data_IF_291056984810
#
_entry.id   IF_291056984810
#
_cell.length_a   1.000
_cell.length_b   1.000
_cell.length_c   1.000
_cell.angle_alpha   90.00
_cell.angle_beta   90.00
_cell.angle_gamma   90.00
#
_symmetry.space_group_name_H-M   'P 1'
#
loop_
_entity.id
_entity.type
_entity.pdbx_description
1 polymer ?
#
# COMPACT_ATOMS: atom_id res chain seq x y z
N UNK A 1 -2.07 -12.08 -12.88
CA UNK A 1 -1.67 -11.67 -14.20
C UNK A 1 -2.83 -11.74 -15.48
N UNK A 2 -3.31 -11.11 -15.82
CA UNK A 2 -4.64 -11.10 -16.72
C UNK A 2 -3.29 -10.51 -18.41
N UNK A 3 -3.70 -11.47 -19.35
CA UNK A 3 -2.69 -11.62 -20.04
C UNK A 3 -3.77 -11.27 -21.58
N UNK A 4 -3.94 -10.92 -22.60
CA UNK A 4 -4.79 -10.81 -23.75
C UNK A 4 -4.48 -11.65 -24.87
N UNK A 5 -5.34 -12.45 -25.16
CA UNK A 5 -4.84 -13.66 -26.12
C UNK A 5 -4.39 -12.84 -27.31
N UNK A 6 -3.73 -13.64 -27.80
CA UNK A 6 -3.41 -13.59 -29.40
C UNK A 6 -4.42 -13.34 -30.53
N UNK A 7 -4.40 -12.33 -31.61
CA UNK A 7 -5.30 -12.49 -32.61
C UNK A 7 -4.36 -12.91 -33.89
N UNK A 8 -5.18 -13.88 -34.51
CA UNK A 8 -4.27 -14.71 -35.44
C UNK A 8 -4.22 -13.18 -37.12
N UNK A 9 -5.21 -12.79 -36.74
CA UNK A 9 -5.29 -11.90 -37.89
C UNK A 9 -3.53 -10.62 -37.80
N UNK A 10 -2.97 -10.70 -36.62
CA UNK A 10 -2.04 -10.01 -36.14
C UNK A 10 -0.38 -10.61 -36.65
N UNK A 11 -0.45 -11.68 -37.37
CA UNK A 11 0.60 -12.52 -37.54
C UNK A 11 1.50 -11.08 -38.38
N UNK A 12 2.78 -11.09 -38.71
CA UNK A 12 3.52 -10.11 -39.23
C UNK A 12 3.47 -8.67 -39.31
N UNK A 13 2.69 -8.30 -37.94
CA UNK A 13 2.58 -6.49 -37.51
C UNK A 13 2.88 -6.42 -36.78
N UNK A 14 4.02 -5.47 -36.36
CA UNK A 14 4.04 -4.70 -34.98
C UNK A 14 3.21 -4.59 -34.31
N UNK A 15 3.31 -4.80 -32.95
CA UNK A 15 1.99 -4.64 -32.33
C UNK A 15 2.51 -4.42 -30.47
N UNK A 16 2.41 -3.32 -30.04
CA UNK A 16 2.51 -3.17 -28.26
C UNK A 16 0.96 -4.16 -27.62
N UNK A 17 1.69 -5.11 -26.76
CA UNK A 17 0.93 -5.83 -25.89
C UNK A 17 0.97 -5.07 -24.01
N UNK A 18 -0.55 -4.90 -23.14
CA UNK A 18 -0.18 -4.77 -21.99
C UNK A 18 -0.79 -6.11 -21.48
N UNK A 19 0.00 -6.28 -20.35
CA UNK A 19 -0.54 -7.00 -19.40
C UNK A 19 -0.65 -6.62 -18.59
N UNK A 20 -1.94 -6.96 -17.66
CA UNK A 20 -2.18 -6.22 -16.07
C UNK A 20 -2.04 -6.87 -14.78
N UNK A 21 -1.27 -6.53 -14.30
CA UNK A 21 -0.79 -6.82 -12.92
C UNK A 21 -1.72 -6.26 -11.81
N UNK A 22 -2.64 -7.00 -11.32
CA UNK A 22 -3.25 -6.26 -9.95
C UNK A 22 -2.01 -6.95 -8.96
N UNK A 23 -1.64 -6.18 -7.76
CA UNK A 23 -0.94 -6.49 -6.96
C UNK A 23 -1.86 -5.84 -5.29
N UNK A 24 -2.11 -6.80 -4.39
CA UNK A 24 -2.81 -6.28 -3.54
C UNK A 24 -2.37 -7.39 -2.12
N UNK A 25 -2.29 -6.80 -1.19
CA UNK A 25 -1.61 -7.22 0.43
C UNK A 25 -2.81 -7.85 0.74
N UNK A 26 -3.06 -9.32 0.84
CA UNK A 26 -3.60 -9.96 1.73
C UNK A 26 -2.90 -10.05 3.10
N UNK A 27 -3.36 -9.78 4.30
CA UNK A 27 -3.45 -9.74 5.84
C UNK A 27 -4.25 -10.84 6.51
N UNK A 28 -3.30 -11.65 7.03
CA UNK A 28 -4.02 -12.57 7.53
C UNK A 28 -3.79 -11.98 9.06
N UNK A 29 -5.57 -12.14 9.92
CA UNK A 29 -5.90 -11.73 11.33
C UNK A 29 -6.03 -12.90 12.51
N UNK A 30 -5.13 -13.00 13.31
CA UNK A 30 -5.42 -14.21 14.09
C UNK A 30 -6.97 -13.89 14.90
N UNK A 31 -6.90 -15.28 15.17
CA UNK A 31 -8.16 -15.10 16.47
C UNK A 31 -8.08 -14.29 17.37
N UNK A 32 -9.13 -13.92 17.97
CA UNK A 32 -8.99 -12.72 19.36
C UNK A 32 -8.37 -12.03 18.96
N UNK A 33 -7.43 -11.36 17.94
CA UNK A 33 -7.18 -9.52 17.80
C UNK A 33 -8.35 -8.69 17.01
N UNK A 34 -8.82 -7.66 17.36
CA UNK A 34 -9.35 -7.08 17.71
C UNK A 34 -9.59 -6.16 15.65
N UNK A 35 -10.34 -6.01 15.54
CA UNK A 35 -10.24 -5.14 13.89
C UNK A 35 -9.16 -3.49 13.99
N UNK A 36 -8.96 -3.24 12.96
CA UNK A 36 -8.27 -1.89 12.93
C UNK A 36 -9.44 -0.99 12.87
N UNK A 37 -9.17 0.07 13.56
CA UNK A 37 -10.39 0.82 14.46
C UNK A 37 -9.93 2.23 15.02
N UNK A 38 -10.27 3.32 15.18
CA UNK A 38 -10.04 4.59 15.67
C UNK A 38 -9.03 4.46 16.75
N UNK A 39 -9.17 3.66 17.82
CA UNK A 39 -8.52 3.02 18.96
C UNK A 39 -7.29 2.78 18.58
N UNK A 40 -7.20 1.66 17.36
CA UNK A 40 -5.90 1.29 17.04
C UNK A 40 -4.99 2.75 16.22
N UNK A 41 -5.90 3.49 15.53
CA UNK A 41 -5.23 4.40 14.68
C UNK A 41 -4.58 5.54 15.69
N UNK A 42 -5.06 5.41 17.35
CA UNK A 42 -4.68 6.50 17.85
C UNK A 42 -3.02 6.30 18.62
N UNK A 43 -2.87 4.55 18.59
CA UNK A 43 -1.93 4.24 18.85
C UNK A 43 -0.83 4.02 18.68
N UNK A 44 -0.46 4.66 16.81
CA UNK A 44 0.27 5.01 16.49
C UNK A 44 1.39 6.16 16.79
N UNK A 45 2.76 5.71 17.48
CA UNK A 45 3.40 7.17 17.72
C UNK A 45 4.43 7.40 17.02
N UNK A 46 4.03 9.07 16.47
CA UNK A 46 5.28 9.51 15.53
C UNK A 46 6.13 10.43 15.95
N UNK A 47 7.79 10.09 15.65
CA UNK A 47 8.54 10.34 15.76
C UNK A 47 9.45 10.97 14.69
N UNK A 48 10.10 12.19 15.37
CA UNK A 48 10.78 12.59 14.13
C UNK A 48 12.38 12.43 14.72
N UNK A 49 12.89 11.67 13.79
CA UNK A 49 14.70 11.37 14.19
C UNK A 49 15.47 12.10 13.55
N UNK A 50 16.55 13.17 13.50
CA UNK A 50 17.35 13.70 12.60
C UNK A 50 16.53 14.25 11.71
N UNK A 51 16.71 13.58 10.14
CA UNK A 51 15.86 13.88 9.01
C UNK A 51 15.35 12.68 8.59
N UNK A 52 14.47 11.95 9.08
CA UNK A 52 13.30 11.15 9.28
C UNK A 52 12.60 11.10 10.21
N UNK A 53 11.20 10.56 9.57
CA UNK A 53 10.12 10.41 10.27
C UNK A 53 9.43 8.63 10.74
N UNK A 54 9.79 8.38 11.57
CA UNK A 54 9.90 7.28 12.11
C UNK A 54 8.35 6.86 13.10
N UNK A 55 7.08 5.83 12.67
CA UNK A 55 5.82 5.62 12.99
C UNK A 55 6.27 4.56 13.42
N UNK A 56 6.24 3.99 14.55
CA UNK A 56 6.41 3.05 15.54
C UNK A 56 4.30 2.70 15.58
N UNK A 57 4.32 1.43 15.33
CA UNK A 57 2.53 1.05 15.34
C UNK A 57 3.13 -0.27 16.15
N UNK A 58 2.18 0.21 17.67
CA UNK A 58 2.28 -0.70 18.86
C UNK A 58 1.15 -1.85 18.85
N UNK A 59 0.54 -1.48 17.26
CA UNK A 59 -0.94 -2.19 17.70
C UNK A 59 -0.80 -3.56 16.82
N UNK A 60 -1.44 -4.46 16.92
CA UNK A 60 -1.41 -6.20 16.74
C UNK A 60 -2.40 -6.35 14.68
N UNK A 61 -2.31 -5.27 14.12
CA UNK A 61 -2.62 -4.82 13.13
C UNK A 61 -1.82 -4.02 12.43
N UNK A 62 -2.05 -4.36 10.87
CA UNK A 62 -1.51 -3.67 9.73
C UNK A 62 -2.44 -2.78 9.83
N UNK A 63 -1.39 -1.33 9.67
CA UNK A 63 -1.92 -0.25 9.50
C UNK A 63 -1.63 0.57 8.14
N UNK A 64 -2.03 0.94 7.05
CA UNK A 64 -1.64 1.37 5.90
C UNK A 64 -1.49 2.96 6.25
N UNK A 65 -0.71 3.85 6.05
CA UNK A 65 -0.65 5.10 6.10
C UNK A 65 -0.50 5.91 4.58
N UNK A 66 -1.38 6.61 4.55
CA UNK A 66 -1.48 7.39 3.25
C UNK A 66 -1.06 8.58 2.97
N UNK A 67 -0.80 9.46 4.02
CA UNK A 67 -0.84 10.76 3.86
C UNK A 67 0.06 11.37 5.21
N UNK A 68 1.34 11.74 5.16
CA UNK A 68 1.63 12.35 6.37
C UNK A 68 1.91 13.60 6.04
N UNK A 69 1.19 14.71 6.90
CA UNK A 69 1.73 16.02 6.58
C UNK A 69 2.54 16.73 7.70
N UNK A 70 3.39 17.18 7.28
CA UNK A 70 4.22 18.65 8.57
C UNK A 70 4.19 19.99 8.12
N UNK A 71 3.54 20.72 9.05
CA UNK A 71 3.08 21.95 8.97
C UNK A 71 1.78 21.80 7.35
N UNK A 72 1.13 21.49 7.66
CA UNK A 72 0.31 20.92 6.46
C UNK A 72 0.63 20.66 4.98
N UNK A 73 2.14 20.86 4.80
CA UNK A 73 2.41 20.14 3.70
C UNK A 73 2.48 18.46 3.51
N UNK A 74 2.49 18.05 2.55
CA UNK A 74 2.53 16.35 2.29
C UNK A 74 4.19 15.99 2.60
N UNK A 75 4.34 15.15 2.94
CA UNK A 75 6.14 14.79 2.73
C UNK A 75 6.58 13.39 2.74
N UNK A 76 5.26 12.59 2.22
CA UNK A 76 5.36 11.09 1.98
C UNK A 76 4.81 11.06 0.50
N UNK A 77 5.92 10.79 -0.05
CA UNK A 77 5.67 10.24 -1.71
C UNK A 77 4.85 9.33 -1.70
N UNK A 78 4.88 7.78 -1.35
CA UNK A 78 4.12 6.43 -1.39
C UNK A 78 3.18 6.30 0.40
N UNK A 79 2.34 5.81 0.23
CA UNK A 79 1.49 4.87 1.09
C UNK A 79 2.20 3.92 1.29
N UNK A 80 2.90 3.80 3.03
CA UNK A 80 3.22 2.86 3.88
C UNK A 80 2.76 1.96 4.67
#
# INVERSE_FOLDING_TARGET
MDIPPNNPQNAGKNKIKLALQNRIKLLWRPSGIAPVDKKSLSQLNIKKKNNAISINNETANWITVTTIKAQNVKVNNESI
#
